data_IF_243953493340
#
_entry.id   IF_243953493340
#
_cell.length_a   1.000
_cell.length_b   1.000
_cell.length_c   1.000
_cell.angle_alpha   90.00
_cell.angle_beta   90.00
_cell.angle_gamma   90.00
#
_symmetry.space_group_name_H-M   'P 1'
#
loop_
_entity.id
_entity.type
_entity.pdbx_description
1 polymer ?
#
# COMPACT_ATOMS: atom_id res chain seq x y z
N UNK A 1 -3.21 33.39 -5.72
CA UNK A 1 -3.80 32.74 -4.70
C UNK A 1 -4.32 31.24 -5.17
N UNK A 2 -3.44 29.76 -5.63
CA UNK A 2 -3.80 28.83 -6.51
C UNK A 2 -2.86 27.13 -5.67
N UNK A 3 -2.61 27.26 -4.58
CA UNK A 3 -1.85 26.09 -3.96
C UNK A 3 -2.61 25.23 -3.10
N UNK A 4 -4.19 25.35 -3.01
CA UNK A 4 -4.87 24.79 -2.00
C UNK A 4 -6.53 23.97 -3.17
N UNK A 5 -5.76 23.51 -4.02
CA UNK A 5 -6.58 22.85 -4.95
C UNK A 5 -6.57 21.16 -5.05
N UNK A 6 -5.22 20.71 -4.67
CA UNK A 6 -4.54 19.34 -5.05
C UNK A 6 -4.30 18.40 -3.73
N UNK A 7 -4.52 18.72 -2.36
CA UNK A 7 -4.80 18.42 -0.88
C UNK A 7 -6.06 17.45 -0.89
N UNK A 8 -7.37 18.09 -1.28
CA UNK A 8 -8.28 17.72 -1.13
C UNK A 8 -9.42 17.21 -2.26
N UNK A 9 -8.61 16.40 -3.50
CA UNK A 9 -8.55 15.86 -4.05
C UNK A 9 -8.62 13.98 -3.17
N UNK A 10 -9.58 13.19 -3.35
CA UNK A 10 -9.39 11.97 -2.65
C UNK A 10 -8.31 10.82 -3.22
N UNK A 11 -7.32 10.35 -3.05
CA UNK A 11 -6.30 9.97 -3.75
C UNK A 11 -7.43 8.71 -4.55
N UNK A 12 -7.88 8.71 -5.61
CA UNK A 12 -8.26 8.09 -6.64
C UNK A 12 -7.36 6.71 -7.34
N UNK A 13 -7.62 5.69 -6.15
CA UNK A 13 -7.39 4.44 -6.83
C UNK A 13 -7.17 3.85 -8.14
N UNK A 14 -6.32 3.98 -9.06
CA UNK A 14 -6.83 3.44 -10.32
C UNK A 14 -7.66 2.44 -10.61
N UNK A 15 -8.17 1.83 -11.98
CA UNK A 15 -8.65 0.06 -12.26
C UNK A 15 -7.21 -0.17 -12.47
N UNK A 16 -7.36 -1.50 -11.95
CA UNK A 16 -6.39 -2.15 -11.65
C UNK A 16 -6.07 -2.70 -13.83
N UNK A 17 -6.76 -2.87 -14.54
CA UNK A 17 -6.92 -2.17 -15.54
C UNK A 17 -6.26 -1.31 -16.49
N UNK A 18 -5.70 0.11 -15.79
CA UNK A 18 -5.11 1.26 -16.50
C UNK A 18 -4.15 0.73 -16.65
N UNK A 19 -3.50 1.83 -17.70
CA UNK A 19 -2.46 1.81 -18.27
C UNK A 19 -1.47 1.86 -17.69
N UNK A 20 -1.31 2.64 -17.06
CA UNK A 20 0.12 2.81 -15.39
C UNK A 20 0.60 1.31 -15.17
N UNK A 21 -0.75 0.44 -14.85
CA UNK A 21 -0.36 -0.58 -14.50
C UNK A 21 -0.15 -2.20 -14.83
N UNK A 22 0.68 -1.74 -16.41
CA UNK A 22 0.81 -2.42 -17.31
C UNK A 22 2.58 -2.63 -17.06
N UNK A 23 2.74 -2.99 -17.92
CA UNK A 23 5.11 -4.14 -17.67
C UNK A 23 5.33 -3.09 -17.89
N UNK A 24 5.02 -1.75 -18.96
CA UNK A 24 5.85 -0.51 -19.42
C UNK A 24 5.24 0.81 -18.73
N UNK A 25 3.79 0.60 -17.97
CA UNK A 25 3.78 1.90 -17.53
C UNK A 25 3.99 2.47 -16.06
N UNK A 26 5.25 1.94 -15.38
CA UNK A 26 6.08 2.93 -14.72
C UNK A 26 5.69 2.83 -13.54
N UNK A 27 4.38 1.89 -13.15
CA UNK A 27 4.47 1.38 -11.72
C UNK A 27 4.07 0.18 -11.33
N UNK A 28 5.35 -0.78 -10.63
CA UNK A 28 5.76 -1.65 -9.98
C UNK A 28 5.68 -1.96 -8.69
N UNK A 29 5.30 -1.26 -7.90
CA UNK A 29 5.30 -1.41 -6.76
C UNK A 29 3.95 -1.90 -6.26
N UNK A 30 4.31 -3.30 -5.29
CA UNK A 30 3.25 -4.34 -4.98
C UNK A 30 1.69 -3.73 -4.19
N UNK A 31 2.13 -2.49 -3.37
CA UNK A 31 1.15 -1.96 -3.18
C UNK A 31 -0.40 -0.93 -3.73
N UNK A 32 0.36 -0.97 -5.03
CA UNK A 32 -0.69 0.09 -6.20
C UNK A 32 -1.52 -1.39 -6.49
N UNK A 33 -0.95 -2.17 -7.00
CA UNK A 33 -2.16 -3.70 -7.58
C UNK A 33 -2.58 -4.21 -6.17
N UNK A 34 -2.28 -4.03 -4.80
CA UNK A 34 -3.03 -4.86 -3.92
C UNK A 34 -4.40 -3.75 -3.84
N UNK A 35 -3.94 -1.94 -4.09
CA UNK A 35 -5.25 -0.46 -3.47
C UNK A 35 -5.84 -1.21 -4.95
N UNK A 36 -5.88 -1.50 -5.98
CA UNK A 36 -6.53 -1.35 -7.64
C UNK A 36 -7.07 -3.17 -7.41
N UNK A 37 -7.02 -3.82 -6.93
CA UNK A 37 -7.52 -5.13 -6.13
C UNK A 37 -8.67 -5.33 -5.63
N UNK A 38 -8.17 -4.57 -3.95
CA UNK A 38 -9.72 -4.13 -3.65
C UNK A 38 -10.79 -3.30 -3.82
N UNK A 39 -9.84 -2.32 -4.98
CA UNK A 39 -10.92 -1.22 -5.46
C UNK A 39 -11.63 -2.20 -6.43
N UNK A 40 -11.30 -3.09 -7.31
CA UNK A 40 -11.92 -4.06 -8.11
C UNK A 40 -12.91 -5.12 -7.36
N UNK A 41 -12.51 -5.27 -6.27
CA UNK A 41 -13.37 -6.08 -5.42
C UNK A 41 -14.77 -5.56 -4.73
N UNK A 42 -14.70 -4.12 -4.94
CA UNK A 42 -15.87 -3.35 -4.19
C UNK A 42 -16.98 -3.85 -4.78
N UNK A 43 -18.33 -3.80 -4.16
CA UNK A 43 -18.45 -3.65 -2.53
C UNK A 43 -18.02 -4.51 -1.82
N UNK A 44 -17.43 -5.60 -1.89
CA UNK A 44 -17.09 -7.10 -1.55
C UNK A 44 -15.80 -6.27 -0.82
N UNK A 45 -15.58 -6.83 0.59
CA UNK A 45 -14.03 -6.79 1.25
C UNK A 45 -13.34 -7.87 0.75
N UNK A 46 -12.28 -8.15 -0.01
CA UNK A 46 -11.92 -9.29 -0.66
C UNK A 46 -10.66 -10.04 0.71
N UNK A 47 -10.30 -10.84 0.51
CA UNK A 47 -9.35 -11.76 1.11
C UNK A 47 -7.80 -11.61 0.46
N UNK A 48 -6.83 -11.73 0.86
CA UNK A 48 -5.76 -11.56 0.71
C UNK A 48 -5.16 -12.64 -0.50
N UNK A 49 -5.83 -14.09 -0.37
CA UNK A 49 -5.64 -14.78 -1.46
C UNK A 49 -6.76 -14.17 -2.74
N UNK A 50 -8.01 -13.69 -2.53
CA UNK A 50 -8.61 -13.00 -3.52
C UNK A 50 -7.20 -11.67 -4.27
N UNK A 51 -6.99 -11.01 -3.39
CA UNK A 51 -6.01 -10.08 -4.19
C UNK A 51 -5.23 -10.52 -4.68
N UNK A 52 -4.66 -11.28 -4.23
CA UNK A 52 -3.22 -12.24 -5.15
C UNK A 52 -4.00 -12.76 -6.66
N UNK A 53 -5.40 -13.40 -6.45
CA UNK A 53 -5.98 -13.88 -7.64
C UNK A 53 -6.00 -12.47 -8.70
N UNK A 54 -6.93 -11.63 -8.11
CA UNK A 54 -6.99 -10.77 -9.05
C UNK A 54 -6.09 -9.73 -9.46
N UNK A 55 -4.65 -10.00 -8.80
CA UNK A 55 -3.51 -9.07 -9.36
C UNK A 55 -2.77 -10.30 -10.42
N UNK A 56 -3.17 -11.26 -10.17
CA UNK A 56 -2.71 -12.59 -11.40
C UNK A 56 -3.66 -12.25 -12.49
N UNK A 57 -4.61 -12.40 -12.56
CA UNK A 57 -5.82 -12.41 -13.94
C UNK A 57 -5.65 -11.27 -14.62
N UNK A 58 -5.18 -10.13 -13.65
CA UNK A 58 -5.26 -8.63 -14.79
C UNK A 58 -4.05 -8.13 -15.46
N UNK A 59 -3.03 -8.30 -14.17
CA UNK A 59 -1.70 -7.99 -14.27
C UNK A 59 -1.11 -8.71 -13.92
N UNK A 60 -0.80 -10.24 -14.72
CA UNK A 60 0.03 -11.44 -14.45
C UNK A 60 1.84 -10.87 -14.51
N UNK A 61 2.25 -9.85 -15.22
CA UNK A 61 3.42 -9.91 -14.95
C UNK A 61 4.21 -8.94 -13.63
N UNK A 62 2.96 -8.62 -12.95
CA UNK A 62 3.16 -8.38 -11.52
C UNK A 62 3.92 -9.56 -10.96
N UNK A 63 3.37 -10.24 -11.12
CA UNK A 63 3.47 -11.73 -10.27
C UNK A 63 4.77 -12.76 -10.35
N UNK A 64 5.08 -12.34 -12.37
CA UNK A 64 6.32 -13.01 -12.28
C UNK A 64 7.22 -12.34 -11.94
N UNK A 65 7.10 -11.13 -11.30
CA UNK A 65 8.59 -10.33 -11.23
C UNK A 65 8.66 -10.32 -9.17
N UNK A 66 7.83 -11.77 -9.42
CA UNK A 66 8.18 -11.91 -7.72
C UNK A 66 9.34 -12.75 -7.88
N UNK A 67 10.40 -12.49 -6.66
CA UNK A 67 11.40 -13.27 -6.71
C UNK A 67 11.05 -14.80 -6.11
N UNK A 68 11.69 -15.75 -6.31
CA UNK A 68 11.47 -17.08 -5.57
C UNK A 68 11.13 -18.33 -6.70
N UNK A 69 11.24 -19.57 -6.57
CA UNK A 69 11.44 -20.59 -7.38
C UNK A 69 9.64 -20.89 -7.64
N UNK A 70 8.68 -20.51 -6.61
CA UNK A 70 7.15 -20.31 -6.75
C UNK A 70 6.86 -18.90 -6.71
N UNK A 71 6.62 -17.97 -7.75
CA UNK A 71 6.46 -16.79 -8.12
C UNK A 71 4.83 -16.66 -7.19
N UNK A 72 3.93 -17.40 -7.10
CA UNK A 72 2.69 -17.21 -6.94
C UNK A 72 2.79 -16.55 -5.50
N UNK A 73 3.12 -18.06 -4.71
CA UNK A 73 3.44 -17.70 -3.46
C UNK A 73 4.44 -16.67 -2.49
N UNK A 74 5.41 -16.14 -3.49
CA UNK A 74 6.37 -14.87 -2.80
C UNK A 74 5.32 -13.72 -3.23
N UNK A 75 4.50 -13.97 -4.06
CA UNK A 75 3.41 -13.02 -4.63
C UNK A 75 2.55 -12.87 -3.19
N UNK A 76 2.05 -13.75 -3.18
CA UNK A 76 1.33 -14.11 -1.69
C UNK A 76 1.52 -13.22 -0.61
N UNK A 77 2.75 -14.06 -0.01
CA UNK A 77 3.34 -13.57 0.99
C UNK A 77 3.68 -12.16 1.66
N UNK A 78 4.52 -11.49 -0.03
CA UNK A 78 4.58 -10.13 0.04
C UNK A 78 2.82 -9.55 0.21
N UNK A 79 2.00 -9.58 -0.52
CA UNK A 79 0.52 -8.98 -0.74
C UNK A 79 0.44 -8.75 1.26
N UNK A 80 0.39 -10.34 1.79
CA UNK A 80 0.14 -11.02 3.31
C UNK A 80 0.85 -9.66 3.97
N UNK A 81 1.97 -9.57 3.92
CA UNK A 81 2.97 -8.54 4.83
C UNK A 81 2.67 -7.00 4.31
N UNK A 82 2.30 -6.61 3.14
CA UNK A 82 2.04 -5.05 3.11
C UNK A 82 0.57 -5.17 3.50
N UNK A 83 -0.22 -5.67 3.18
CA UNK A 83 -1.36 -5.44 4.09
C UNK A 83 -1.47 -5.40 5.52
N UNK A 84 -0.99 -6.22 5.86
CA UNK A 84 -0.43 -6.02 7.65
C UNK A 84 0.59 -5.02 8.22
N UNK A 85 1.03 -4.15 7.50
CA UNK A 85 2.26 -2.78 7.92
C UNK A 85 1.67 -1.81 6.98
N UNK A 86 1.03 -1.60 6.06
CA UNK A 86 0.93 -0.35 5.25
C UNK A 86 -1.08 -0.05 5.94
N UNK A 87 -0.51 1.48 6.80
CA UNK A 87 -1.64 1.92 7.09
C UNK A 87 -3.15 1.99 6.05
N UNK A 88 -2.49 2.29 4.58
CA UNK A 88 -3.42 2.21 4.57
C UNK A 88 -4.77 1.06 3.95
N UNK A 89 -4.22 -0.10 4.33
CA UNK A 89 -5.12 -0.73 4.34
C UNK A 89 -5.83 -1.58 5.88
N UNK A 90 -6.60 -2.45 6.31
CA UNK A 90 -7.18 -2.70 7.28
C UNK A 90 -7.70 -3.87 7.24
N UNK A 91 -7.99 -4.67 8.72
CA UNK A 91 -8.68 -5.66 7.93
C UNK A 91 -9.90 -5.20 8.36
N UNK A 92 -11.36 -6.28 7.48
CA UNK A 92 -12.95 -5.58 7.91
C UNK A 92 -13.41 -6.03 9.35
N UNK A 93 -13.61 -5.09 9.74
CA UNK A 93 -14.07 -5.83 11.32
C UNK A 93 -14.59 -6.71 11.40
N UNK A 94 -16.24 -7.13 10.61
CA UNK A 94 -17.50 -8.04 10.16
C UNK A 94 -17.25 -9.15 9.29
N UNK A 95 -15.34 -9.41 8.80
CA UNK A 95 -15.13 -10.46 7.97
C UNK A 95 -13.76 -10.67 8.25
N UNK A 96 -13.37 -11.75 9.25
CA UNK A 96 -12.31 -12.55 9.21
C UNK A 96 -11.45 -12.52 8.22
N UNK A 97 -10.11 -11.98 7.85
CA UNK A 97 -9.43 -12.56 6.96
C UNK A 97 -9.37 -11.03 5.60
N UNK A 98 -10.58 -10.39 5.66
CA UNK A 98 -10.67 -9.83 4.43
C UNK A 98 -10.22 -8.30 4.48
N UNK A 99 -10.04 -7.64 3.69
CA UNK A 99 -9.27 -6.12 3.61
C UNK A 99 -10.16 -5.10 3.22
N UNK A 100 -9.87 -3.76 3.79
CA UNK A 100 -10.17 -2.71 3.13
C UNK A 100 -9.22 -1.68 3.16
N UNK A 101 -9.46 -0.68 2.17
CA UNK A 101 -8.76 0.17 2.18
C UNK A 101 -9.28 1.44 3.51
N UNK A 102 -8.21 2.24 3.94
CA UNK A 102 -8.42 3.14 5.34
C UNK A 102 -9.01 4.64 4.57
N UNK A 103 -8.73 4.95 3.10
CA UNK A 103 -8.38 6.02 2.20
C UNK A 103 -7.30 7.19 3.07
N UNK A 104 -6.24 6.25 3.51
CA UNK A 104 -5.14 6.83 3.43
C UNK A 104 -3.83 6.83 2.47
N UNK A 105 -3.33 7.44 2.25
CA UNK A 105 -2.08 7.71 1.04
C UNK A 105 -1.60 6.29 0.83
N UNK A 106 -1.36 5.45 -0.19
CA UNK A 106 -0.63 4.42 -0.72
C UNK A 106 1.07 4.46 -0.48
N UNK A 107 1.59 4.58 0.82
CA UNK A 107 2.57 4.69 1.83
C UNK A 107 3.34 3.28 1.52
N UNK A 108 4.00 3.00 1.09
CA UNK A 108 5.64 2.11 1.14
C UNK A 108 5.84 2.03 2.64
N UNK A 109 6.22 0.72 3.37
CA UNK A 109 6.79 0.82 4.27
C UNK A 109 8.03 1.00 4.41
N UNK A 110 8.49 1.22 5.39
CA UNK A 110 9.89 1.38 5.98
C UNK A 110 11.07 0.54 5.17
N UNK A 111 10.69 -0.86 5.25
CA UNK A 111 11.12 -2.21 4.78
C UNK A 111 11.09 -2.08 3.29
N UNK A 112 10.34 -1.38 2.40
CA UNK A 112 10.23 -1.75 1.31
C UNK A 112 10.72 -0.61 0.54
N UNK A 113 10.93 0.93 0.89
CA UNK A 113 11.77 2.14 0.92
C UNK A 113 12.81 1.99 0.76
N UNK A 114 13.41 1.29 2.43
CA UNK A 114 15.30 1.31 2.17
C UNK A 114 15.75 0.39 0.66
N UNK A 115 15.18 0.25 -0.17
CA UNK A 115 15.98 -0.86 -0.97
C UNK A 115 15.42 0.20 -2.58
N UNK A 116 14.72 1.60 -2.50
CA UNK A 116 14.62 2.35 -3.84
C UNK A 116 14.43 3.47 -3.29
N UNK A 117 14.67 4.53 -4.27
CA UNK A 117 14.62 6.25 -3.87
C UNK A 117 13.40 6.44 -3.29
N UNK A 118 12.77 7.40 -2.87
CA UNK A 118 11.68 7.73 -1.97
C UNK A 118 11.12 9.03 -3.14
N UNK A 119 9.86 9.05 -3.42
CA UNK A 119 9.23 10.54 -3.94
C UNK A 119 9.01 11.29 -2.76
N UNK A 120 9.15 12.69 -2.97
CA UNK A 120 8.60 13.53 -1.96
C UNK A 120 7.49 13.51 -1.62
N UNK A 121 6.02 12.86 -1.94
CA UNK A 121 5.41 12.19 -1.89
C UNK A 121 5.33 11.58 -0.65
N UNK A 122 5.65 10.84 -1.11
CA UNK A 122 5.72 9.13 -0.22
C UNK A 122 6.83 9.32 1.10
N UNK A 123 7.86 10.41 0.93
CA UNK A 123 8.47 11.28 2.06
C UNK A 123 7.82 11.60 2.98
N UNK A 124 6.99 12.81 2.83
CA UNK A 124 6.06 13.27 3.66
C UNK A 124 4.84 12.36 4.26
N UNK A 125 4.12 11.31 3.36
CA UNK A 125 3.34 10.81 4.11
C UNK A 125 4.17 9.01 5.14
N UNK A 126 5.18 9.16 5.05
CA UNK A 126 5.79 7.93 5.60
C UNK A 126 6.47 8.99 7.19
N UNK A 127 6.93 10.49 6.78
CA UNK A 127 6.94 10.88 7.65
C UNK A 127 5.89 11.71 8.64
N UNK A 128 4.96 11.32 8.13
CA UNK A 128 3.47 11.90 8.74
C UNK A 128 3.00 10.54 9.56
N UNK A 129 3.27 8.99 8.59
CA UNK A 129 3.08 7.91 9.60
C UNK A 129 3.81 7.82 10.43
N UNK A 130 5.26 8.05 10.50
CA UNK A 130 6.42 7.93 11.81
C UNK A 130 5.64 9.02 12.66
N UNK A 131 5.23 9.72 12.44
CA UNK A 131 4.63 10.91 13.50
C UNK A 131 3.97 10.63 14.57
N UNK A 132 2.35 9.74 13.21
CA UNK A 132 1.18 9.50 14.24
C UNK A 132 1.25 7.93 14.80
N UNK A 133 2.56 7.18 14.43
CA UNK A 133 2.95 6.07 15.33
C UNK A 133 4.26 6.33 15.76
N UNK A 134 4.79 7.12 16.02
CA UNK A 134 5.78 7.31 17.15
C UNK A 134 5.36 6.93 18.31
N UNK A 135 5.81 6.39 19.29
CA UNK A 135 5.99 6.46 20.16
C UNK A 135 6.17 7.54 21.00
N UNK A 136 5.08 8.00 21.52
CA UNK A 136 4.80 9.19 22.93
C UNK A 136 6.13 8.97 23.68
N UNK A 137 7.62 9.00 22.96
CA UNK A 137 8.45 9.74 23.86
C UNK A 137 8.27 10.80 24.60
N UNK A 138 7.58 10.80 25.68
CA UNK A 138 7.50 11.68 26.46
C UNK A 138 8.72 11.85 26.86
N UNK A 139 9.74 12.74 26.45
CA UNK A 139 10.97 12.67 27.46
C UNK A 139 10.59 13.01 28.95
N UNK A 140 10.90 12.32 29.86
CA UNK A 140 11.00 13.09 30.84
C UNK A 140 11.81 14.34 30.98
N UNK A 141 10.95 15.43 31.29
CA UNK A 141 11.37 16.47 31.67
C UNK A 141 13.00 16.82 32.48
N UNK A 142 13.71 17.95 31.77
CA UNK A 142 14.42 18.69 32.06
C UNK A 142 15.79 18.26 32.37
N UNK A 143 16.71 19.37 31.95
CA UNK A 143 18.07 19.15 32.21
C UNK A 143 18.75 18.63 33.84
N UNK A 144 20.00 17.65 33.75
CA UNK A 144 20.88 17.23 34.84
C UNK A 144 20.91 18.65 35.55
N UNK A 145 20.60 18.42 36.87
CA UNK A 145 21.31 19.42 38.15
C UNK A 145 22.59 18.73 38.95
#
# INVERSE_FOLDING_TARGET
>A
MAAESLRDTPWMVPKISDPMFSEAGGTSDMIFFIAAAIKHAEPLSPKHEDITNIIEKYQPWRIDLCQGPDRWNSAWNSIRWILSKSPAFEPEPLMKGHWRMTGMPLVRTPDQLSSRIMTEAERSAYLTWLGELAPIINEPEGPPV
#
